data_IF_752042729420
#
_entry.id   IF_752042729420
#
_cell.length_a   1.000
_cell.length_b   1.000
_cell.length_c   1.000
_cell.angle_alpha   90.00
_cell.angle_beta   90.00
_cell.angle_gamma   90.00
#
_symmetry.space_group_name_H-M   'P 1'
#
loop_
_entity.id
_entity.type
_entity.pdbx_description
1 polymer ?
#
# COMPACT_ATOMS: atom_id res chain seq x y z
N UNK A 1 -22.25 8.25 7.40
CA UNK A 1 -22.20 8.89 8.36
C UNK A 1 -22.40 10.05 8.35
N UNK A 2 -22.97 11.27 9.11
CA UNK A 2 -22.93 12.40 8.60
C UNK A 2 -22.08 13.08 8.51
N UNK A 3 -20.99 13.79 7.45
CA UNK A 3 -20.03 14.71 7.31
C UNK A 3 -20.12 16.00 8.02
N UNK A 4 -19.27 16.02 9.25
CA UNK A 4 -18.93 17.66 9.64
C UNK A 4 -18.82 18.43 8.73
N UNK A 5 -19.59 19.66 8.68
CA UNK A 5 -19.44 20.59 7.91
C UNK A 5 -19.93 22.05 8.56
N UNK A 6 -18.84 22.95 8.14
CA UNK A 6 -18.71 24.15 9.15
C UNK A 6 -17.63 25.06 8.20
N UNK A 7 -18.54 26.31 7.92
CA UNK A 7 -18.25 27.81 7.89
C UNK A 7 -18.01 28.60 8.92
N UNK A 8 -16.65 29.26 9.59
CA UNK A 8 -16.56 30.18 10.07
C UNK A 8 -16.22 31.75 9.71
N UNK A 9 -16.38 32.73 9.60
CA UNK A 9 -15.57 34.27 9.56
C UNK A 9 -14.83 34.16 11.06
N UNK A 10 -13.93 35.68 10.76
CA UNK A 10 -12.81 35.85 11.79
C UNK A 10 -12.12 36.43 11.32
N UNK A 11 -11.56 37.42 12.54
CA UNK A 11 -10.56 38.75 12.16
C UNK A 11 -9.08 38.54 12.47
N UNK A 12 -8.04 38.51 11.39
CA UNK A 12 -6.89 38.82 11.37
C UNK A 12 -6.18 39.47 12.56
N UNK A 13 -6.16 39.87 13.48
CA UNK A 13 -5.82 40.44 14.30
C UNK A 13 -3.94 41.25 14.20
N UNK A 14 -3.83 40.41 13.68
CA UNK A 14 -2.17 41.02 13.52
C UNK A 14 -1.71 41.42 12.10
N UNK A 15 -2.88 42.12 11.31
CA UNK A 15 -2.15 42.86 9.87
C UNK A 15 -4.07 44.14 10.20
N UNK A 16 -3.30 44.75 11.18
CA UNK A 16 -3.93 46.05 11.45
C UNK A 16 -3.35 46.91 10.64
N UNK A 17 -3.88 47.65 9.84
CA UNK A 17 -4.12 48.78 8.42
C UNK A 17 -5.55 50.29 8.94
N UNK A 18 -4.55 50.97 9.49
CA UNK A 18 -5.80 52.10 9.61
C UNK A 18 -7.02 51.85 10.20
N UNK A 19 -7.07 51.26 11.60
CA UNK A 19 -7.73 50.81 12.31
C UNK A 19 -8.53 49.46 12.38
N UNK A 20 -8.45 49.29 10.22
CA UNK A 20 -9.00 48.18 10.29
C UNK A 20 -8.85 46.57 10.02
N UNK A 21 -8.87 45.66 10.35
CA UNK A 21 -8.77 44.23 10.30
C UNK A 21 -9.49 43.66 9.17
N UNK A 22 -8.24 42.60 8.43
CA UNK A 22 -9.33 41.90 7.03
C UNK A 22 -10.18 40.87 7.67
N UNK A 23 -11.36 40.21 7.14
CA UNK A 23 -12.01 38.75 7.52
C UNK A 23 -11.56 38.04 6.42
N UNK A 24 -11.47 36.82 7.38
CA UNK A 24 -11.17 35.68 6.43
C UNK A 24 -12.29 34.55 7.06
N UNK A 25 -12.15 33.68 6.16
CA UNK A 25 -13.00 32.36 6.28
C UNK A 25 -12.26 31.11 6.30
N UNK A 26 -13.18 29.80 7.21
CA UNK A 26 -12.49 29.13 7.15
C UNK A 26 -13.83 27.75 6.72
N UNK A 27 -13.42 26.97 6.33
CA UNK A 27 -13.94 25.79 6.04
C UNK A 27 -14.01 24.77 6.70
N UNK A 28 -14.31 23.92 7.51
CA UNK A 28 -13.71 22.35 8.39
C UNK A 28 -14.96 21.76 7.88
N UNK A 29 -14.20 20.22 6.77
CA UNK A 29 -14.95 19.31 6.54
C UNK A 29 -14.32 18.01 7.22
N UNK A 30 -14.87 17.46 7.44
CA UNK A 30 -14.07 15.94 8.33
C UNK A 30 -12.76 16.53 8.88
N UNK A 31 -12.55 17.04 9.51
CA UNK A 31 -11.20 17.20 9.86
C UNK A 31 -10.20 18.18 9.34
N UNK A 32 -10.37 17.80 7.47
CA UNK A 32 -10.09 18.84 6.55
C UNK A 32 -10.44 20.34 6.87
N UNK A 33 -9.32 21.41 6.72
CA UNK A 33 -9.85 23.06 7.18
C UNK A 33 -9.29 23.93 5.58
N UNK A 34 -9.29 24.31 4.97
CA UNK A 34 -9.31 25.16 4.54
C UNK A 34 -9.59 27.06 5.00
N UNK A 35 -8.48 27.76 4.82
CA UNK A 35 -8.62 29.28 5.05
C UNK A 35 -8.86 30.02 4.33
N UNK A 36 -9.20 31.22 3.82
CA UNK A 36 -9.06 31.82 2.60
C UNK A 36 -9.62 33.28 3.03
N UNK A 37 -9.34 34.39 2.31
CA UNK A 37 -9.40 35.80 2.86
C UNK A 37 -10.56 36.01 2.34
N UNK A 38 -11.74 36.89 2.65
CA UNK A 38 -12.73 37.09 2.58
C UNK A 38 -12.76 38.67 1.33
N UNK A 39 -11.96 39.12 1.24
CA UNK A 39 -11.23 40.26 0.42
C UNK A 39 -12.13 41.60 1.15
N UNK A 40 -12.48 41.56 2.41
CA UNK A 40 -13.27 42.60 3.16
C UNK A 40 -12.65 42.96 4.41
N UNK A 41 -12.28 44.35 4.65
CA UNK A 41 -12.04 44.47 5.79
C UNK A 41 -12.74 44.97 7.24
N UNK A 42 -12.85 44.93 8.40
CA UNK A 42 -13.60 45.63 9.25
C UNK A 42 -13.03 46.14 10.68
N UNK A 43 -14.07 47.21 11.23
CA UNK A 43 -13.41 47.97 11.81
C UNK A 43 -13.28 47.32 13.50
N UNK A 44 -11.93 47.34 14.09
CA UNK A 44 -11.79 46.11 15.72
C UNK A 44 -13.41 46.47 16.35
N UNK A 45 -13.66 47.76 16.33
CA UNK A 45 -14.67 47.68 17.54
C UNK A 45 -16.17 47.55 16.81
N UNK A 46 -16.20 47.33 15.76
CA UNK A 46 -17.46 46.84 14.76
C UNK A 46 -17.22 45.57 14.54
N UNK A 47 -16.32 44.24 15.10
CA UNK A 47 -16.62 43.18 14.97
C UNK A 47 -16.93 42.30 15.80
N UNK A 48 -17.98 41.42 15.68
CA UNK A 48 -18.29 40.49 17.05
C UNK A 48 -17.43 39.28 16.89
N UNK A 49 -16.50 39.35 17.87
CA UNK A 49 -15.18 37.53 17.96
C UNK A 49 -16.26 36.23 18.07
N UNK A 50 -17.40 36.51 18.89
CA UNK A 50 -18.28 35.60 19.52
C UNK A 50 -19.19 35.09 18.71
N UNK A 51 -20.11 36.08 18.03
CA UNK A 51 -20.96 36.01 17.20
C UNK A 51 -20.71 35.55 15.55
N UNK A 52 -19.12 35.79 15.26
CA UNK A 52 -18.33 36.15 14.24
C UNK A 52 -18.86 36.72 12.92
N UNK A 53 -19.37 37.94 13.35
CA UNK A 53 -20.18 38.88 12.27
C UNK A 53 -19.92 40.38 12.91
N UNK A 54 -20.03 41.39 11.84
CA UNK A 54 -20.03 42.66 12.51
C UNK A 54 -21.24 42.95 13.27
N UNK A 55 -21.13 43.74 14.53
CA UNK A 55 -22.02 44.00 15.36
C UNK A 55 -23.02 45.44 15.10
N UNK A 56 -23.97 45.63 15.40
CA UNK A 56 -25.02 46.83 15.36
C UNK A 56 -25.89 47.01 13.78
N UNK A 57 -26.84 47.79 13.51
CA UNK A 57 -27.31 47.88 12.51
C UNK A 57 -27.19 49.24 11.22
N UNK A 58 -25.67 49.62 11.68
CA UNK A 58 -25.03 50.36 10.58
C UNK A 58 -25.27 49.73 8.94
N UNK A 59 -25.10 50.36 8.27
CA UNK A 59 -25.22 50.00 7.06
C UNK A 59 -24.19 48.85 6.51
N UNK A 60 -22.86 49.84 7.01
CA UNK A 60 -21.70 49.23 6.97
C UNK A 60 -21.44 47.51 7.66
N UNK A 61 -22.20 47.57 8.54
CA UNK A 61 -22.54 46.31 9.47
C UNK A 61 -23.15 45.35 8.61
N UNK A 62 -24.37 45.81 8.02
CA UNK A 62 -25.56 44.88 7.29
C UNK A 62 -24.97 44.38 6.04
N UNK A 63 -24.19 45.69 5.17
CA UNK A 63 -23.46 45.15 3.61
C UNK A 63 -22.92 44.04 4.23
N UNK A 64 -21.56 43.96 5.00
CA UNK A 64 -20.56 43.01 5.37
C UNK A 64 -21.12 41.87 5.64
N UNK A 65 -22.34 41.91 6.74
CA UNK A 65 -23.03 40.67 7.45
C UNK A 65 -23.61 40.14 6.06
N UNK A 66 -24.64 40.27 4.87
CA UNK A 66 -25.17 39.94 4.11
C UNK A 66 -24.32 39.40 2.91
N UNK A 67 -22.83 39.59 2.92
CA UNK A 67 -21.59 39.15 2.12
C UNK A 67 -21.50 37.98 2.98
N UNK A 68 -21.07 38.12 3.98
CA UNK A 68 -20.54 36.78 4.36
C UNK A 68 -21.62 35.73 4.49
N UNK A 69 -22.83 35.83 4.91
CA UNK A 69 -24.26 35.08 4.66
C UNK A 69 -24.15 34.27 3.05
N UNK A 70 -23.69 35.23 2.10
CA UNK A 70 -24.20 34.92 0.57
C UNK A 70 -22.75 34.05 0.30
N UNK A 71 -21.61 34.38 1.10
CA UNK A 71 -20.71 33.08 1.00
C UNK A 71 -20.62 32.04 1.43
N UNK A 72 -21.64 32.04 2.92
CA UNK A 72 -21.51 30.94 3.32
C UNK A 72 -22.67 30.56 2.53
N UNK A 73 -24.09 31.04 2.19
CA UNK A 73 -24.21 29.89 1.67
C UNK A 73 -24.19 29.44 0.00
N UNK A 74 -22.89 30.14 -0.79
CA UNK A 74 -22.64 29.90 -1.85
C UNK A 74 -21.36 28.36 -1.22
N UNK A 75 -21.02 28.27 -0.84
CA UNK A 75 -19.97 27.25 -0.34
C UNK A 75 -20.69 25.86 0.49
N UNK A 76 -22.07 26.40 0.90
CA UNK A 76 -23.22 25.28 1.17
C UNK A 76 -23.39 24.76 -0.40
N UNK A 77 -23.92 25.63 -1.01
CA UNK A 77 -24.16 25.06 -2.27
C UNK A 77 -23.23 24.10 -2.92
N UNK A 78 -21.91 24.80 -2.85
CA UNK A 78 -20.81 24.09 -3.62
C UNK A 78 -20.33 22.58 -2.92
N UNK A 79 -20.76 22.60 -1.21
CA UNK A 79 -20.22 21.56 -0.68
C UNK A 79 -21.28 20.73 -0.93
N UNK A 80 -22.80 20.69 -1.21
CA UNK A 80 -23.64 20.16 -1.81
C UNK A 80 -23.61 19.40 -3.04
N UNK A 81 -23.12 20.03 -3.79
CA UNK A 81 -22.69 19.66 -5.19
C UNK A 81 -21.82 18.88 -5.49
N UNK A 82 -21.02 18.91 -4.84
CA UNK A 82 -19.61 18.16 -4.47
C UNK A 82 -20.15 16.48 -3.66
N UNK A 83 -21.16 17.04 -2.61
CA UNK A 83 -21.58 15.13 -2.20
C UNK A 83 -22.00 14.61 -3.20
N UNK A 84 -23.03 15.44 -3.61
CA UNK A 84 -23.93 14.68 -4.80
C UNK A 84 -23.17 13.99 -5.77
N UNK A 85 -22.30 14.60 -6.32
CA UNK A 85 -21.46 13.88 -7.65
C UNK A 85 -20.00 12.99 -7.22
N UNK A 86 -19.32 13.86 -6.25
CA UNK A 86 -17.78 12.92 -6.10
C UNK A 86 -17.94 12.02 -5.01
N UNK A 87 -17.02 11.16 -5.33
CA UNK A 87 -16.81 9.84 -4.19
C UNK A 87 -16.45 10.58 -2.81
N UNK A 88 -15.76 12.10 -2.59
CA UNK A 88 -15.36 12.60 -1.24
C UNK A 88 -15.45 14.16 -1.79
N UNK A 89 -15.15 14.32 -0.39
CA UNK A 89 -14.98 15.79 -0.05
C UNK A 89 -14.46 16.07 1.15
N UNK A 90 -13.75 17.76 0.44
CA UNK A 90 -12.62 17.87 1.48
C UNK A 90 -12.52 19.62 1.68
N UNK A 91 -12.53 20.25 2.41
CA UNK A 91 -12.56 21.57 2.60
C UNK A 91 -12.03 22.55 1.51
N UNK A 92 -10.75 21.88 1.17
CA UNK A 92 -9.73 22.44 -0.11
C UNK A 92 -10.61 22.10 -1.25
N UNK A 93 -11.39 21.01 -1.67
CA UNK A 93 -12.37 21.09 -3.15
C UNK A 93 -13.05 21.66 -2.62
N UNK A 94 -13.57 21.90 -2.19
CA UNK A 94 -15.20 23.05 -2.02
C UNK A 94 -14.54 24.63 -2.01
N UNK A 95 -13.93 24.90 -1.23
CA UNK A 95 -13.14 26.38 -1.45
C UNK A 95 -12.45 26.28 -3.14
N UNK A 96 -11.59 25.39 -3.42
CA UNK A 96 -11.63 25.57 -4.88
C UNK A 96 -12.90 25.80 -5.83
N UNK A 97 -13.49 24.90 -5.56
CA UNK A 97 -14.76 24.99 -6.60
C UNK A 97 -15.55 26.85 -6.15
N UNK A 98 -15.65 26.96 -5.28
CA UNK A 98 -16.00 28.32 -4.88
C UNK A 98 -15.33 29.36 -5.13
N UNK A 99 -14.43 29.35 -5.43
CA UNK A 99 -13.28 30.46 -5.92
C UNK A 99 -13.06 30.28 -7.45
N UNK A 100 -14.05 29.40 -8.09
CA UNK A 100 -14.09 28.43 -9.83
C UNK A 100 -13.05 28.03 -10.47
N UNK A 101 -11.93 28.17 -9.19
CA UNK A 101 -11.06 27.09 -9.75
C UNK A 101 -11.91 25.45 -10.25
N UNK A 102 -11.67 25.18 -11.05
CA UNK A 102 -11.65 23.93 -12.27
C UNK A 102 -10.46 23.22 -11.66
N UNK A 103 -9.78 22.35 -10.47
CA UNK A 103 -9.47 21.65 -10.21
C UNK A 103 -9.76 20.13 -10.43
N UNK A 104 -9.33 19.40 -11.73
CA UNK A 104 -9.11 18.28 -12.01
C UNK A 104 -8.36 17.77 -11.12
N UNK A 105 -9.39 17.63 -9.25
CA UNK A 105 -8.61 17.21 -8.39
C UNK A 105 -8.29 15.23 -8.21
N UNK A 106 -7.06 15.07 -9.11
CA UNK A 106 -6.65 13.69 -9.00
C UNK A 106 -6.57 12.98 -7.56
N UNK A 107 -7.16 11.75 -7.39
CA UNK A 107 -6.91 11.17 -5.57
C UNK A 107 -6.51 10.15 -5.91
N UNK A 108 -5.58 10.02 -4.62
CA UNK A 108 -4.83 8.93 -3.99
C UNK A 108 -5.12 7.55 -4.77
N UNK A 109 -6.87 7.42 -4.35
CA UNK A 109 -7.15 6.27 -4.64
C UNK A 109 -7.59 5.26 -6.53
N UNK A 110 -7.50 7.00 -6.82
CA UNK A 110 -7.96 6.58 -8.56
C UNK A 110 -6.77 6.49 -8.82
N UNK A 111 -6.00 7.12 -8.93
CA UNK A 111 -3.93 6.82 -9.38
C UNK A 111 -3.84 5.23 -9.20
N UNK A 112 -4.01 4.93 -7.58
CA UNK A 112 -3.86 3.54 -7.48
C UNK A 112 -5.00 2.46 -8.21
N UNK A 113 -5.60 2.73 -8.30
CA UNK A 113 -6.55 1.76 -9.53
C UNK A 113 -6.53 1.79 -10.46
N UNK A 114 -5.84 2.98 -11.17
CA UNK A 114 -5.18 2.55 -12.61
C UNK A 114 -3.91 1.55 -12.57
N UNK A 115 -3.10 2.28 -11.63
CA UNK A 115 -2.37 1.09 -11.48
C UNK A 115 -2.53 -0.09 -11.03
N UNK A 116 -2.94 -0.50 -10.93
CA UNK A 116 -4.06 -1.72 -10.58
C UNK A 116 -4.22 -2.81 -11.79
N UNK A 117 -4.81 -1.45 -12.64
CA UNK A 117 -5.59 -2.33 -13.81
C UNK A 117 -4.18 -2.74 -15.16
N UNK A 118 -3.23 -1.27 -14.76
CA UNK A 118 -2.36 -1.43 -15.54
C UNK A 118 -1.50 -2.64 -15.62
N UNK A 119 -1.15 -3.06 -14.07
CA UNK A 119 -0.59 -4.26 -13.77
C UNK A 119 -1.22 -5.79 -14.03
N UNK A 120 -2.74 -5.48 -13.71
CA UNK A 120 -3.56 -6.74 -14.65
C UNK A 120 -3.38 -6.84 -15.74
N UNK A 121 -3.39 -6.34 -16.78
CA UNK A 121 -3.19 -6.42 -18.05
C UNK A 121 -1.64 -7.01 -18.29
N UNK A 122 -0.72 -7.40 -17.55
CA UNK A 122 0.38 -7.32 -17.67
C UNK A 122 0.79 -8.39 -16.70
N UNK A 123 0.02 -9.14 -16.52
CA UNK A 123 0.35 -10.64 -15.53
C UNK A 123 0.13 -11.96 -16.66
N UNK A 124 1.53 -12.59 -16.30
CA UNK A 124 1.33 -13.09 -16.76
C UNK A 124 2.09 -13.27 -18.45
N UNK A 125 2.60 -11.76 -18.60
CA UNK A 125 3.57 -11.63 -19.43
C UNK A 125 4.83 -10.89 -18.83
N UNK A 126 4.93 -10.30 -18.52
CA UNK A 126 5.68 -9.14 -18.03
C UNK A 126 5.62 -9.19 -16.25
N UNK A 127 4.78 -9.73 -15.93
CA UNK A 127 4.56 -8.97 -14.08
C UNK A 127 4.36 -10.63 -13.59
N UNK A 128 4.15 -11.22 -12.59
CA UNK A 128 3.89 -12.24 -11.80
C UNK A 128 2.54 -11.70 -11.07
N UNK A 129 1.69 -12.72 -11.12
CA UNK A 129 0.29 -12.38 -10.47
C UNK A 129 0.68 -12.56 -8.69
N UNK A 130 1.71 -12.74 -8.41
CA UNK A 130 2.32 -12.47 -6.61
C UNK A 130 2.06 -11.01 -6.86
N UNK A 131 3.33 -10.21 -7.55
CA UNK A 131 3.29 -8.82 -7.77
C UNK A 131 1.67 -7.45 -7.58
N UNK A 132 0.84 -8.76 -8.98
CA UNK A 132 -0.18 -8.22 -8.40
C UNK A 132 -1.19 -8.25 -6.99
N UNK A 133 -1.32 -8.97 -6.94
CA UNK A 133 -1.49 -9.30 -5.80
C UNK A 133 -1.26 -8.97 -4.51
N UNK A 134 0.21 -8.43 -4.54
CA UNK A 134 1.03 -8.30 -3.08
C UNK A 134 0.49 -6.32 -3.14
N UNK A 135 0.29 -5.85 -4.50
CA UNK A 135 -0.08 -4.70 -4.73
C UNK A 135 -1.89 -4.24 -4.44
N UNK A 136 -3.11 -5.50 -4.95
CA UNK A 136 -4.02 -5.11 -4.59
C UNK A 136 -3.71 -4.97 -2.61
N UNK A 137 -3.16 -5.82 -2.04
CA UNK A 137 -3.07 -6.26 -0.70
C UNK A 137 -2.81 -4.14 -0.43
N UNK A 138 -1.99 -3.56 -0.69
CA UNK A 138 -1.34 -2.23 -0.58
C UNK A 138 -2.33 -1.79 -0.67
N UNK A 139 -3.06 -1.47 -1.83
CA UNK A 139 -4.17 -1.10 -1.82
C UNK A 139 -5.52 -1.07 -1.11
N UNK A 140 -5.67 -2.12 -0.71
CA UNK A 140 -6.28 -2.28 0.42
C UNK A 140 -6.00 -1.96 1.90
N UNK A 141 -5.10 -2.20 2.15
CA UNK A 141 -4.32 -0.96 3.26
C UNK A 141 -4.42 0.18 3.28
N UNK A 142 -4.15 0.85 2.38
CA UNK A 142 -4.85 2.23 1.90
C UNK A 142 -5.93 2.86 2.55
N UNK A 143 -6.96 2.10 1.52
CA UNK A 143 -8.30 2.24 1.81
C UNK A 143 -8.73 1.89 3.40
N UNK A 144 -8.36 1.27 4.42
CA UNK A 144 -8.12 1.26 5.54
C UNK A 144 -8.16 2.35 6.36
N UNK A 145 -6.89 2.40 5.94
CA UNK A 145 -6.19 3.71 6.46
C UNK A 145 -7.15 4.96 6.21
N UNK A 146 -7.21 5.33 5.61
CA UNK A 146 -8.41 6.31 5.31
C UNK A 146 -9.32 6.50 5.31
N UNK A 147 -9.72 5.22 5.43
CA UNK A 147 -11.48 5.08 6.76
C UNK A 147 -11.44 5.25 8.06
N UNK A 148 -10.13 4.42 8.29
CA UNK A 148 -9.79 4.58 10.05
C UNK A 148 -9.74 5.57 10.62
N UNK A 149 -8.36 6.16 10.27
CA UNK A 149 -7.44 7.01 10.42
C UNK A 149 -8.29 8.88 10.18
N UNK A 150 -8.12 8.61 9.05
CA UNK A 150 -8.94 10.36 8.09
C UNK A 150 -10.28 10.16 8.12
N UNK A 151 -11.33 9.58 8.27
CA UNK A 151 -12.66 9.31 8.32
C UNK A 151 -13.19 9.58 6.49
N UNK A 152 -12.22 9.06 5.60
CA UNK A 152 -12.48 9.77 3.87
C UNK A 152 -12.39 8.24 3.47
N UNK A 153 -12.51 7.91 2.60
CA UNK A 153 -12.81 7.27 1.16
C UNK A 153 -11.67 7.42 0.32
N UNK A 154 -11.21 8.81 -0.10
CA UNK A 154 -10.25 9.30 -1.11
C UNK A 154 -9.88 9.85 -0.26
N UNK A 155 -8.46 10.46 -0.97
CA UNK A 155 -7.53 12.17 -0.82
C UNK A 155 -7.44 12.57 -1.67
N UNK A 156 -6.82 14.07 -1.77
CA UNK A 156 -6.19 14.62 -2.87
C UNK A 156 -5.02 14.63 -3.00
N UNK A 157 -4.68 14.36 -4.53
CA UNK A 157 -2.94 13.92 -4.37
C UNK A 157 -1.94 15.31 -3.49
N UNK A 158 -2.60 16.50 -3.72
CA UNK A 158 -2.03 17.67 -3.32
C UNK A 158 -2.22 17.93 -1.93
N UNK A 159 -3.36 17.56 -1.39
CA UNK A 159 -3.52 17.08 0.29
C UNK A 159 -2.25 16.11 1.33
N UNK A 160 -1.57 15.30 0.21
CA UNK A 160 -0.49 14.56 0.98
C UNK A 160 0.33 15.47 1.25
N UNK A 161 0.60 14.82 2.20
CA UNK A 161 2.26 15.58 2.59
C UNK A 161 3.27 14.69 3.60
N UNK A 162 4.39 15.05 4.19
CA UNK A 162 4.82 13.84 5.01
C UNK A 162 4.32 13.48 6.34
N UNK A 163 3.32 14.07 6.77
CA UNK A 163 2.71 14.15 8.16
C UNK A 163 1.62 12.69 7.61
N UNK A 164 1.36 12.51 6.50
CA UNK A 164 0.37 11.66 5.94
C UNK A 164 1.03 9.96 5.89
N UNK A 165 1.80 10.15 5.41
CA UNK A 165 2.89 8.82 5.01
C UNK A 165 3.29 8.47 6.59
N UNK A 166 3.84 9.47 7.45
CA UNK A 166 4.02 8.98 9.04
C UNK A 166 2.63 8.68 9.33
N UNK A 167 2.01 9.11 9.47
CA UNK A 167 0.65 8.70 9.99
C UNK A 167 0.28 6.64 9.82
N UNK A 168 0.67 6.85 8.37
CA UNK A 168 0.30 5.82 7.81
C UNK A 168 1.02 4.69 8.28
N UNK A 169 2.41 4.78 7.88
CA UNK A 169 3.02 3.99 8.63
C UNK A 169 2.95 3.60 10.12
N UNK A 170 2.59 4.55 11.19
CA UNK A 170 2.88 4.08 12.18
C UNK A 170 1.55 3.74 12.87
N UNK A 171 0.19 3.79 12.18
CA UNK A 171 -0.95 2.78 12.01
C UNK A 171 -0.65 1.84 11.74
N UNK A 172 0.17 1.51 10.63
CA UNK A 172 0.18 -0.23 10.18
C UNK A 172 1.07 -0.87 11.38
N UNK A 173 2.12 0.19 12.26
CA UNK A 173 2.90 -1.15 13.02
C UNK A 173 1.92 -1.02 14.20
N UNK A 174 1.33 0.16 14.96
CA UNK A 174 0.49 0.42 15.94
C UNK A 174 -0.87 -0.39 16.15
N UNK A 175 -1.27 0.07 15.04
CA UNK A 175 -3.08 -0.41 15.60
C UNK A 175 -3.15 -1.92 14.50
N UNK A 176 -2.32 -2.06 13.25
CA UNK A 176 -2.17 -3.06 12.25
C UNK A 176 -1.58 -4.81 13.20
N UNK A 177 -0.73 -3.82 13.99
CA UNK A 177 0.37 -4.63 14.45
C UNK A 177 1.67 -5.17 13.31
N UNK A 178 1.29 -4.74 12.11
CA UNK A 178 2.08 -5.39 10.72
C UNK A 178 3.63 -5.07 11.53
N UNK A 179 4.01 -6.16 10.91
CA UNK A 179 5.62 -6.06 10.84
C UNK A 179 6.47 -5.19 9.84
N UNK A 180 7.68 -4.55 10.37
CA UNK A 180 8.66 -3.29 10.36
C UNK A 180 8.63 -3.47 8.52
N UNK A 181 9.19 -5.08 7.99
CA UNK A 181 9.10 -5.08 6.64
C UNK A 181 7.67 -5.20 5.52
N UNK A 182 7.28 -5.56 6.19
CA UNK A 182 5.71 -4.98 5.35
C UNK A 182 5.11 -3.51 5.74
N UNK A 183 5.25 -2.80 6.27
CA UNK A 183 4.97 -1.44 6.43
C UNK A 183 5.76 -0.77 5.53
N UNK A 184 7.54 -1.20 5.53
CA UNK A 184 8.29 -0.68 4.87
C UNK A 184 8.19 -1.09 3.63
N UNK A 185 7.48 -1.86 3.19
CA UNK A 185 6.80 -2.51 1.47
C UNK A 185 5.81 -1.97 1.28
N UNK A 186 4.81 -1.48 1.97
CA UNK A 186 3.37 -0.65 1.73
C UNK A 186 4.19 0.87 1.25
N UNK A 187 5.05 1.12 2.86
CA UNK A 187 5.42 2.96 2.31
C UNK A 187 6.32 3.22 0.84
N UNK A 188 7.04 2.25 0.51
CA UNK A 188 7.70 2.05 -0.76
C UNK A 188 6.79 2.06 -2.01
N UNK A 189 5.28 1.25 -2.15
CA UNK A 189 4.29 1.84 -2.55
C UNK A 189 3.87 2.88 -2.96
N UNK A 190 4.04 3.67 -1.68
CA UNK A 190 3.33 5.01 -1.48
C UNK A 190 4.11 5.73 -2.54
N UNK A 191 5.32 5.73 -2.74
CA UNK A 191 6.63 6.71 -2.69
C UNK A 191 6.62 6.34 -4.08
N UNK A 192 6.21 5.06 -4.43
CA UNK A 192 6.44 4.30 -6.10
C UNK A 192 5.33 5.26 -6.76
N UNK A 193 4.09 5.65 -6.31
CA UNK A 193 2.84 5.82 -6.50
C UNK A 193 2.80 7.45 -6.98
N UNK A 194 3.80 8.23 -5.72
CA UNK A 194 3.91 9.35 -5.94
C UNK A 194 5.03 10.05 -6.79
N UNK A 195 5.77 9.13 -7.19
CA UNK A 195 6.99 9.17 -8.46
C UNK A 195 5.88 9.45 -9.62
N UNK A 196 4.74 8.34 -10.07
CA UNK A 196 3.85 8.51 -10.84
C UNK A 196 3.12 9.74 -11.47
N UNK A 197 2.91 9.66 -10.27
CA UNK A 197 2.20 11.61 -9.93
C UNK A 197 2.78 12.34 -10.39
N UNK A 198 4.13 12.70 -9.78
CA UNK A 198 5.34 13.32 -10.63
C UNK A 198 5.47 13.34 -12.23
N UNK A 199 6.00 12.15 -12.77
CA UNK A 199 5.81 11.73 -13.89
C UNK A 199 4.74 12.38 -14.80
N UNK A 200 3.96 11.82 -14.19
CA UNK A 200 2.24 12.32 -15.13
C UNK A 200 2.25 13.83 -15.25
N UNK A 201 3.24 14.53 -14.06
CA UNK A 201 2.63 16.18 -13.84
C UNK A 201 1.27 16.66 -13.01
N UNK A 202 0.77 15.71 -12.42
CA UNK A 202 -0.21 15.69 -11.32
C UNK A 202 -0.08 16.25 -9.97
N UNK A 203 1.15 16.23 -9.51
CA UNK A 203 1.92 16.81 -8.52
C UNK A 203 3.41 17.49 -9.14
N UNK A 204 3.48 18.61 -8.54
CA UNK A 204 4.81 19.41 -8.91
C UNK A 204 6.13 18.91 -7.70
N UNK A 205 5.65 18.49 -6.19
CA UNK A 205 6.63 18.27 -5.93
C UNK A 205 6.46 16.67 -5.07
N UNK A 206 7.27 16.01 -4.91
CA UNK A 206 6.90 14.56 -4.34
C UNK A 206 7.05 14.67 -2.68
N UNK A 207 5.62 14.86 -2.38
CA UNK A 207 4.64 14.85 -1.09
C UNK A 207 5.61 14.03 0.03
N UNK A 208 6.23 13.23 0.09
CA UNK A 208 6.78 12.43 0.94
C UNK A 208 8.08 12.55 0.98
N UNK A 209 9.05 13.53 0.81
CA UNK A 209 10.31 14.04 0.49
C UNK A 209 10.77 13.86 2.04
N UNK A 210 12.09 13.78 2.61
CA UNK A 210 12.34 13.62 4.02
C UNK A 210 11.63 12.38 4.68
N UNK A 211 10.97 11.42 4.50
CA UNK A 211 10.32 10.37 5.43
C UNK A 211 10.91 9.35 4.86
N UNK A 212 11.69 9.03 5.97
CA UNK A 212 12.91 7.59 5.86
C UNK A 212 11.83 6.66 6.78
N UNK A 213 12.08 5.21 6.56
CA UNK A 213 11.54 3.96 7.63
C UNK A 213 12.71 3.13 7.18
N UNK A 214 13.45 1.76 7.96
CA UNK A 214 13.93 1.00 7.33
C UNK A 214 12.70 -0.23 7.84
N UNK A 215 13.10 -1.59 6.36
CA UNK A 215 12.54 -2.45 6.76
C UNK A 215 13.58 -3.48 8.02
N UNK A 216 12.56 -3.46 9.16
CA UNK A 216 12.86 -4.34 10.46
C UNK A 216 13.98 -5.49 9.73
N UNK A 217 15.07 -5.98 10.51
CA UNK A 217 16.03 -7.15 9.79
C UNK A 217 15.82 -8.37 10.96
N UNK A 218 14.63 -9.32 10.44
CA UNK A 218 14.84 -10.44 11.25
C UNK A 218 15.78 -11.36 11.17
N UNK A 219 16.98 -11.75 11.88
CA UNK A 219 17.78 -12.85 11.59
C UNK A 219 17.03 -14.30 11.55
N UNK A 220 17.23 -15.08 9.88
CA UNK A 220 16.43 -15.98 9.99
C UNK A 220 17.52 -17.20 10.37
N UNK A 221 16.82 -18.20 11.19
CA UNK A 221 17.97 -19.29 11.13
C UNK A 221 17.66 -20.29 10.13
N UNK A 222 18.87 -21.33 10.55
CA UNK A 222 18.92 -22.18 9.13
C UNK A 222 19.19 -23.69 10.53
N UNK A 223 18.95 -24.62 9.18
CA UNK A 223 19.24 -25.88 10.31
C UNK A 223 20.69 -26.09 10.21
N UNK A 224 21.00 -26.65 11.49
CA UNK A 224 22.50 -27.04 12.34
C UNK A 224 22.81 -28.57 11.39
N UNK A 225 24.04 -28.85 11.39
CA UNK A 225 24.24 -30.33 10.85
C UNK A 225 23.84 -31.49 11.56
N UNK A 226 23.45 -31.44 13.11
CA UNK A 226 23.07 -32.43 13.82
C UNK A 226 21.27 -31.88 13.35
N UNK A 227 20.66 -31.06 12.97
CA UNK A 227 19.15 -30.80 12.94
C UNK A 227 18.92 -31.24 11.01
N UNK A 228 19.96 -31.38 10.45
CA UNK A 228 20.11 -31.77 9.23
C UNK A 228 19.88 -33.40 9.15
N UNK A 229 20.90 -34.19 9.70
CA UNK A 229 21.31 -35.52 10.02
C UNK A 229 19.71 -36.36 10.51
N UNK A 230 19.08 -35.55 11.79
CA UNK A 230 17.59 -35.70 12.30
C UNK A 230 16.61 -35.86 11.33
N UNK A 231 16.93 -34.82 10.56
CA UNK A 231 16.08 -34.65 9.08
C UNK A 231 16.42 -35.98 8.49
N UNK A 232 17.34 -36.46 7.92
CA UNK A 232 17.64 -37.40 6.96
C UNK A 232 16.89 -38.61 7.74
N UNK A 233 17.38 -39.43 9.06
CA UNK A 233 17.38 -39.93 9.57
C UNK A 233 15.48 -40.41 10.36
N UNK A 234 14.61 -38.97 10.03
CA UNK A 234 13.50 -39.47 10.74
C UNK A 234 12.61 -39.98 10.18
N UNK A 235 11.73 -41.28 10.93
CA UNK A 235 10.93 -42.30 10.78
C UNK A 235 9.87 -41.27 10.91
N UNK A 236 8.86 -41.02 9.23
CA UNK A 236 7.98 -40.22 9.15
C UNK A 236 6.31 -41.95 8.49
N UNK A 237 5.94 -41.86 9.08
CA UNK A 237 4.43 -42.58 9.10
C UNK A 237 3.76 -42.85 7.54
N UNK A 238 3.23 -41.23 7.34
CA UNK A 238 2.76 -40.77 5.91
C UNK A 238 3.49 -40.46 4.88
N UNK A 239 3.02 -41.18 3.79
CA UNK A 239 3.60 -40.90 2.81
C UNK A 239 4.43 -39.27 2.12
N UNK A 240 2.95 -38.48 2.44
CA UNK A 240 2.89 -37.29 1.92
C UNK A 240 4.60 -36.44 2.82
N UNK A 241 4.47 -36.47 4.65
CA UNK A 241 5.47 -36.46 5.46
C UNK A 241 6.68 -36.72 4.57
N UNK A 242 6.71 -37.61 4.20
CA UNK A 242 8.11 -38.71 3.76
C UNK A 242 8.44 -37.68 2.30
N UNK A 243 7.63 -37.02 1.43
CA UNK A 243 7.48 -36.73 0.35
C UNK A 243 8.44 -35.06 0.53
N UNK A 244 7.45 -34.77 1.55
CA UNK A 244 8.04 -33.01 1.90
C UNK A 244 9.25 -33.27 2.81
N UNK A 245 9.57 -34.08 3.40
CA UNK A 245 11.08 -34.55 3.75
C UNK A 245 11.96 -34.48 2.42
N UNK A 246 11.72 -35.52 1.84
CA UNK A 246 12.88 -35.27 0.45
C UNK A 246 12.78 -34.34 0.11
N UNK A 247 11.75 -33.34 -0.33
CA UNK A 247 11.90 -32.29 -0.89
C UNK A 247 12.12 -30.93 -0.04
N UNK A 248 11.98 -30.97 0.63
CA UNK A 248 13.15 -30.14 1.57
C UNK A 248 14.76 -30.71 2.00
N UNK A 249 14.94 -31.79 1.77
CA UNK A 249 16.28 -32.28 2.05
C UNK A 249 17.12 -32.48 0.42
N UNK A 250 16.32 -32.50 -0.36
CA UNK A 250 16.67 -31.78 -1.99
C UNK A 250 17.08 -30.02 -1.88
N UNK A 251 15.55 -29.28 -1.27
CA UNK A 251 15.77 -27.83 -1.92
C UNK A 251 17.53 -28.00 -0.79
N UNK A 252 17.70 -28.39 0.37
CA UNK A 252 19.01 -27.98 1.24
C UNK A 252 20.28 -28.45 0.43
N UNK A 253 20.01 -29.14 -0.28
CA UNK A 253 21.89 -29.56 -0.95
C UNK A 253 21.46 -29.07 -2.74
N UNK A 254 20.34 -28.46 -2.47
CA UNK A 254 20.74 -27.96 -4.00
C UNK A 254 20.69 -26.28 -3.99
N UNK A 255 20.21 -25.85 -3.07
CA UNK A 255 19.85 -24.54 -2.84
C UNK A 255 18.24 -23.84 -3.84
N UNK A 256 17.71 -24.42 -4.12
CA UNK A 256 16.80 -24.34 -5.25
C UNK A 256 15.23 -23.75 -4.34
N UNK A 257 14.82 -22.89 -4.69
CA UNK A 257 13.63 -22.31 -4.03
C UNK A 257 12.80 -23.15 -4.37
N UNK A 258 11.54 -23.19 -3.71
CA UNK A 258 10.38 -24.17 -3.99
C UNK A 258 9.21 -23.88 -5.08
N UNK A 259 9.34 -22.65 -5.66
CA UNK A 259 8.86 -22.99 -6.94
C UNK A 259 9.67 -23.55 -7.88
N UNK A 260 11.04 -23.66 -8.32
CA UNK A 260 12.16 -23.93 -8.87
C UNK A 260 11.72 -25.61 -8.71
N UNK A 261 12.14 -26.09 -7.64
CA UNK A 261 11.93 -27.22 -7.42
C UNK A 261 10.65 -28.11 -7.81
N UNK A 262 9.25 -27.11 -7.45
CA UNK A 262 7.78 -27.52 -8.52
C UNK A 262 8.25 -28.02 -10.03
N UNK A 263 8.65 -27.20 -10.71
CA UNK A 263 9.42 -27.03 -11.86
C UNK A 263 9.84 -28.03 -12.38
N UNK A 264 11.12 -28.64 -11.68
CA UNK A 264 11.95 -29.22 -12.30
C UNK A 264 11.21 -30.67 -12.81
N UNK A 265 11.39 -31.09 -13.90
CA UNK A 265 11.56 -32.49 -14.71
C UNK A 265 12.62 -33.03 -14.62
N UNK A 266 13.08 -34.31 -15.13
CA UNK A 266 13.90 -35.63 -16.05
C UNK A 266 14.61 -34.51 -16.90
N UNK A 267 13.98 -34.03 -17.36
CA UNK A 267 14.72 -32.83 -19.11
C UNK A 267 16.08 -32.23 -18.57
N UNK A 268 15.65 -31.40 -17.21
CA UNK A 268 16.57 -30.72 -15.97
C UNK A 268 18.02 -31.57 -15.47
N UNK A 269 17.74 -32.98 -15.77
CA UNK A 269 18.62 -33.62 -15.25
C UNK A 269 20.33 -34.15 -16.37
N UNK A 270 21.24 -33.92 -16.06
CA UNK A 270 22.46 -34.21 -17.41
C UNK A 270 23.57 -35.03 -16.94
N UNK A 271 23.81 -36.32 -17.24
CA UNK A 271 25.12 -36.42 -16.79
C UNK A 271 25.89 -36.13 -17.58
N UNK A 272 27.45 -35.68 -17.36
CA UNK A 272 28.69 -35.65 -18.02
C UNK A 272 28.90 -36.84 -18.68
N UNK A 273 30.53 -36.50 -19.41
CA UNK A 273 31.31 -37.79 -19.66
C UNK A 273 31.81 -38.65 -18.58
N UNK A 274 31.90 -37.53 -17.37
CA UNK A 274 33.13 -38.09 -16.27
C UNK A 274 31.92 -39.01 -15.03
N UNK A 275 30.78 -38.83 -15.97
CA UNK A 275 29.79 -39.69 -14.82
C UNK A 275 29.32 -38.66 -13.51
N UNK A 276 29.49 -37.51 -13.94
CA UNK A 276 28.95 -36.37 -12.70
C UNK A 276 27.21 -36.41 -13.33
N UNK A 277 26.57 -35.96 -12.09
CA UNK A 277 24.88 -35.67 -12.69
C UNK A 277 24.84 -34.27 -11.91
N UNK A 278 24.03 -33.14 -12.93
CA UNK A 278 24.03 -32.28 -13.06
C UNK A 278 22.62 -32.23 -12.80
N UNK A 279 21.50 -30.96 -12.57
CA UNK A 279 20.77 -30.01 -12.26
C UNK A 279 20.56 -29.18 -13.22
N UNK A 280 20.17 -28.36 -14.25
CA UNK A 280 20.30 -27.91 -15.55
C UNK A 280 18.76 -27.21 -15.62
N UNK A 281 18.56 -25.39 -15.14
CA UNK A 281 17.49 -24.77 -15.57
C UNK A 281 17.87 -23.84 -15.25
N UNK A 282 15.93 -22.96 -15.44
CA UNK A 282 15.80 -21.38 -15.06
C UNK A 282 15.51 -21.13 -13.49
N UNK A 283 15.70 -19.91 -12.98
CA UNK A 283 14.94 -19.34 -11.66
C UNK A 283 13.62 -19.33 -11.99
N UNK A 284 12.18 -19.43 -12.02
CA UNK A 284 10.89 -19.18 -12.19
C UNK A 284 11.12 -17.30 -12.10
N UNK A 285 11.61 -16.57 -10.91
CA UNK A 285 11.73 -15.29 -10.47
C UNK A 285 12.03 -14.55 -10.92
N UNK A 286 13.61 -14.81 -11.75
CA UNK A 286 14.07 -13.55 -12.32
C UNK A 286 14.51 -14.69 -13.79
N UNK A 287 14.40 -15.76 -14.41
CA UNK A 287 15.01 -16.12 -15.67
C UNK A 287 16.38 -16.16 -15.66
N UNK A 288 17.04 -16.16 -14.56
CA UNK A 288 18.50 -16.30 -14.17
C UNK A 288 18.56 -17.80 -14.56
N UNK A 289 19.77 -18.60 -15.40
CA UNK A 289 20.29 -20.06 -16.05
C UNK A 289 21.02 -20.11 -14.50
N UNK A 290 20.51 -21.44 -13.47
CA UNK A 290 21.23 -21.95 -13.17
C UNK A 290 22.03 -23.27 -13.15
N UNK A 291 22.96 -23.86 -12.84
CA UNK A 291 23.60 -25.09 -12.72
C UNK A 291 24.37 -25.79 -11.39
N UNK A 292 23.56 -26.55 -10.89
CA UNK A 292 23.89 -27.54 -9.59
C UNK A 292 24.69 -28.57 -9.88
N UNK A 293 25.96 -29.19 -9.70
CA UNK A 293 26.06 -30.62 -9.31
C UNK A 293 25.32 -31.02 -8.29
N UNK A 294 24.66 -32.31 -8.41
CA UNK A 294 23.65 -33.07 -7.56
C UNK A 294 24.91 -33.88 -6.84
N UNK A 295 24.83 -33.94 -5.37
CA UNK A 295 25.34 -34.47 -4.50
C UNK A 295 24.76 -36.07 -4.76
N UNK A 296 25.50 -37.44 -3.89
CA UNK A 296 24.46 -38.16 -4.08
C UNK A 296 23.50 -38.47 -3.49
N UNK A 297 23.01 -38.05 -2.48
CA UNK A 297 21.89 -37.91 -1.68
C UNK A 297 20.44 -37.29 -2.34
N UNK A 298 21.13 -36.20 -3.28
CA UNK A 298 20.33 -35.16 -3.89
C UNK A 298 19.52 -36.42 -5.59
N UNK A 299 20.69 -37.62 -6.04
CA UNK A 299 20.70 -38.20 -6.66
C UNK A 299 19.27 -39.46 -6.32
N UNK A 300 19.99 -39.63 -4.87
CA UNK A 300 18.91 -40.75 -4.24
C UNK A 300 17.65 -40.35 -4.29
N UNK A 301 17.48 -39.15 -3.91
CA UNK A 301 15.84 -38.14 -3.93
C UNK A 301 15.54 -38.65 -5.21
N UNK A 302 15.92 -38.66 -6.43
CA UNK A 302 15.49 -38.32 -7.73
C UNK A 302 14.94 -39.70 -7.93
N UNK A 303 16.16 -40.58 -8.11
CA UNK A 303 15.88 -41.81 -8.06
C UNK A 303 14.56 -42.62 -7.64
N UNK A 304 14.34 -42.27 -6.36
CA UNK A 304 13.26 -42.70 -5.86
C UNK A 304 11.84 -42.23 -6.18
N UNK A 305 11.77 -41.53 -6.77
CA UNK A 305 10.60 -40.89 -7.31
C UNK A 305 10.47 -41.07 -9.13
N UNK A 306 11.05 -41.87 -9.51
CA UNK A 306 11.63 -41.86 -11.34
C UNK A 306 10.21 -42.93 -10.90
N UNK A 307 9.20 -43.16 -11.88
CA UNK A 307 8.14 -43.82 -11.86
C UNK A 307 6.93 -43.74 -11.02
N UNK A 308 6.98 -42.97 -9.88
CA UNK A 308 5.76 -42.79 -9.46
C UNK A 308 4.75 -41.94 -9.50
N UNK A 309 3.83 -41.77 -10.86
CA UNK A 309 3.33 -41.07 -11.43
C UNK A 309 2.21 -40.55 -11.06
N UNK A 310 1.78 -41.29 -9.44
CA UNK A 310 0.21 -40.83 -9.16
C UNK A 310 -0.14 -39.85 -8.35
N UNK A 311 1.07 -38.68 -8.53
CA UNK A 311 0.51 -37.31 -7.54
C UNK A 311 1.46 -36.34 -8.29
N UNK A 312 1.72 -36.45 -9.18
CA UNK A 312 2.85 -35.31 -9.98
C UNK A 312 1.68 -34.55 -11.04
N UNK A 313 2.17 -32.97 -10.98
CA UNK A 313 1.35 -32.04 -12.21
C UNK A 313 1.23 -32.60 -13.42
N UNK A 314 2.35 -33.33 -13.41
CA UNK A 314 3.08 -33.74 -14.84
C UNK A 314 4.07 -35.24 -14.73
N UNK A 315 3.90 -36.53 -15.26
CA UNK A 315 4.56 -37.42 -15.46
C UNK A 315 6.23 -36.58 -15.52
N UNK A 316 6.22 -35.92 -16.25
CA UNK A 316 7.90 -35.55 -16.20
C UNK A 316 8.25 -35.07 -14.80
N UNK A 317 7.30 -34.73 -14.24
CA UNK A 317 8.39 -33.34 -12.54
C UNK A 317 8.86 -34.68 -12.36
N UNK A 318 10.09 -34.41 -11.55
CA UNK A 318 10.30 -34.91 -10.58
C UNK A 318 9.79 -35.43 -9.59
N UNK A 319 9.33 -34.76 -8.68
CA UNK A 319 8.67 -34.59 -7.46
C UNK A 319 7.16 -34.46 -6.95
N UNK A 320 6.35 -34.86 -6.47
CA UNK A 320 4.79 -34.94 -6.28
C UNK A 320 4.41 -33.51 -5.50
N UNK A 321 4.68 -32.55 -5.84
CA UNK A 321 4.47 -31.37 -5.44
C UNK A 321 3.20 -30.79 -5.32
N UNK A 322 2.75 -30.67 -4.30
CA UNK A 322 1.52 -30.06 -3.75
C UNK A 322 1.27 -28.09 -4.28
N UNK A 323 0.18 -28.12 -3.72
CA UNK A 323 0.36 -26.65 -3.41
C UNK A 323 1.26 -25.83 -2.36
N UNK A 324 1.18 -24.79 -2.68
CA UNK A 324 1.81 -23.88 -1.58
C UNK A 324 1.65 -23.81 -0.43
N UNK A 325 0.37 -23.96 0.10
CA UNK A 325 -0.53 -23.49 1.08
C UNK A 325 -0.36 -25.05 1.94
N UNK A 326 -0.76 -26.16 1.02
CA UNK A 326 -0.24 -27.70 2.39
C UNK A 326 1.10 -28.09 2.61
N UNK A 327 1.67 -27.15 1.79
CA UNK A 327 3.49 -27.17 2.22
C UNK A 327 3.41 -26.57 3.52
N UNK A 328 3.26 -25.71 3.24
CA UNK A 328 3.53 -24.84 4.45
C UNK A 328 2.81 -25.05 5.84
N UNK A 329 1.50 -25.90 5.65
CA UNK A 329 0.97 -26.52 7.10
C UNK A 329 1.38 -27.51 7.65
N UNK A 330 2.75 -28.01 6.63
CA UNK A 330 3.08 -29.60 7.68
C UNK A 330 4.51 -28.61 7.82
N UNK A 331 5.04 -27.12 7.60
CA UNK A 331 6.41 -26.86 7.74
C UNK A 331 6.34 -25.51 8.74
N UNK A 332 5.29 -25.43 9.42
CA UNK A 332 4.70 -24.34 10.10
C UNK A 332 4.55 -25.05 11.49
N UNK A 333 4.92 -24.62 12.61
CA UNK A 333 4.93 -24.81 14.44
C UNK A 333 2.82 -24.47 14.19
N UNK A 334 1.95 -25.94 14.68
CA UNK A 334 0.92 -25.92 14.83
C UNK A 334 0.41 -24.37 15.94
N UNK A 335 -0.40 -24.18 15.85
CA UNK A 335 -0.85 -22.89 16.89
C UNK A 335 -1.98 -23.66 17.79
N UNK A 336 -1.64 -24.93 18.45
CA UNK A 336 -2.05 -25.92 19.34
C UNK A 336 -0.50 -26.60 20.19
N UNK A 337 0.56 -26.12 19.57
CA UNK A 337 1.71 -26.60 19.95
C UNK A 337 2.91 -25.48 20.50
#
# INVERSE_FOLDING_TARGET
MRSTFRVLFYTKNQSIKNGKVPVMGRITINKTTACFSCKKEVSISLWDAKANRAKGKSEEARMLNQELDNAKAQIAKHYQYICDHDSFVTAKKVYSRYVGFKEDSHTLMELFREQLESYKEKVGKEKAKSTYLGLVADYKSALLFLKDKKNVEDIALDELDKDFIEDYYNWMLGTCGSASSTAFGRVNTMKWLMHIAQEKGLIKVHPFTGFGCKPGYKRRSFLSEEELQRLIHVELRYKRQQAMRDMLLFMCFTGLAFADLKAITYKNIHTDSDGGTWLMGNRIKTGVAYVVKLLPIAIELVEKYKGDNKKKDSPDCVFPVGDYETCLLYTSPSPRD
#
